data_IF_054391764858
#
_entry.id   IF_054391764858
#
_cell.length_a   1.000
_cell.length_b   1.000
_cell.length_c   1.000
_cell.angle_alpha   90.00
_cell.angle_beta   90.00
_cell.angle_gamma   90.00
#
_symmetry.space_group_name_H-M   'P 1'
#
loop_
_entity.id
_entity.type
_entity.pdbx_description
1 polymer ?
#
# COMPACT_ATOMS: atom_id res chain seq x y z
N UNK A 1 -10.39 -5.09 18.25
CA UNK A 1 -10.22 -5.17 16.94
C UNK A 1 -9.57 -6.23 16.41
N UNK A 2 -9.70 -7.08 15.48
CA UNK A 2 -9.00 -7.96 14.55
C UNK A 2 -7.85 -7.07 14.09
N UNK A 3 -6.36 -7.38 13.78
CA UNK A 3 -5.76 -6.29 12.47
C UNK A 3 -6.26 -7.39 11.52
N UNK A 4 -5.99 -6.27 10.21
CA UNK A 4 -6.16 -6.80 9.02
C UNK A 4 -5.14 -7.85 8.46
N UNK A 5 -5.74 -8.70 7.86
CA UNK A 5 -4.31 -9.79 7.15
C UNK A 5 -3.91 -9.38 5.81
N UNK A 6 -2.67 -8.92 6.03
CA UNK A 6 -1.80 -8.60 4.40
C UNK A 6 -0.68 -9.10 4.02
N UNK A 7 -0.60 -9.55 2.94
CA UNK A 7 0.61 -10.46 2.35
C UNK A 7 1.34 -9.33 1.40
N UNK A 8 2.85 -9.55 1.35
CA UNK A 8 3.62 -9.24 -0.22
C UNK A 8 2.83 -8.62 -1.00
N UNK A 9 2.65 -7.88 -1.93
CA UNK A 9 2.44 -7.72 -3.29
C UNK A 9 0.74 -7.60 -3.42
N UNK A 10 0.29 -7.52 -1.80
CA UNK A 10 -1.32 -7.38 -1.80
C UNK A 10 -1.88 -5.54 -2.34
N UNK A 11 -3.04 -5.39 -2.89
CA UNK A 11 -3.00 -4.04 -2.97
C UNK A 11 -4.28 -4.01 -2.29
N UNK A 12 -4.21 -2.71 -1.93
CA UNK A 12 -4.70 -2.00 -0.64
C UNK A 12 -5.47 -0.64 -0.62
N UNK A 13 -6.41 -0.36 0.39
CA UNK A 13 -6.91 1.25 0.20
C UNK A 13 -6.54 1.68 1.11
N UNK A 14 -5.83 2.70 1.49
CA UNK A 14 -5.76 3.66 2.81
C UNK A 14 -6.63 5.09 2.84
N UNK A 15 -6.81 5.28 4.01
CA UNK A 15 -7.72 5.58 4.46
C UNK A 15 -7.53 7.23 4.33
N UNK A 16 -6.33 7.86 3.70
CA UNK A 16 -5.78 9.16 3.23
C UNK A 16 -4.99 9.29 1.80
N UNK A 17 -5.41 9.84 1.09
CA UNK A 17 -5.35 9.51 -0.50
C UNK A 17 -3.54 10.21 -0.49
N UNK A 18 -2.45 9.61 -1.42
CA UNK A 18 -1.65 10.34 -1.35
C UNK A 18 -1.51 11.42 -1.97
N UNK A 19 -0.65 12.35 -2.03
CA UNK A 19 -0.85 13.56 -2.59
C UNK A 19 0.24 13.51 -3.96
N UNK A 20 -0.75 13.10 -4.92
CA UNK A 20 0.39 12.99 -6.39
C UNK A 20 -0.77 13.57 -7.15
N UNK A 21 -0.48 13.87 -8.48
CA UNK A 21 -1.43 14.17 -9.50
C UNK A 21 -2.36 13.38 -9.67
N UNK A 22 -2.67 11.98 -9.22
CA UNK A 22 -3.96 10.96 -9.66
C UNK A 22 -4.19 11.14 -8.23
N UNK A 23 -3.97 11.55 -7.20
CA UNK A 23 -4.44 11.81 -5.39
C UNK A 23 -5.25 10.04 -5.40
N UNK A 24 -4.03 8.97 -5.88
CA UNK A 24 -4.98 7.83 -5.76
C UNK A 24 -4.89 7.42 -4.13
N UNK A 25 -5.78 6.73 -3.76
CA UNK A 25 -5.72 6.01 -2.57
C UNK A 25 -5.48 4.34 -2.42
N UNK A 26 -5.02 3.74 -3.72
CA UNK A 26 -4.67 2.94 -3.90
C UNK A 26 -3.30 2.49 -3.91
N UNK A 27 -3.03 1.34 -3.25
CA UNK A 27 -0.85 1.38 -3.57
C UNK A 27 -1.12 -0.33 -3.38
N UNK A 28 -0.02 -0.55 -3.67
CA UNK A 28 0.79 -1.81 -3.19
C UNK A 28 1.69 -2.18 -2.26
N UNK A 29 1.47 -3.32 -1.74
CA UNK A 29 2.56 -3.84 -0.53
C UNK A 29 3.84 -4.21 -1.97
N UNK A 30 4.96 -3.81 -1.34
CA UNK A 30 6.22 -3.94 -1.90
C UNK A 30 7.22 -4.37 -1.58
N UNK A 31 7.07 -4.72 0.24
CA UNK A 31 7.76 -5.17 1.25
C UNK A 31 7.10 -5.34 2.31
N UNK A 32 7.41 -6.28 3.24
CA UNK A 32 6.74 -6.37 4.16
C UNK A 32 8.18 -7.38 5.46
N UNK A 33 8.38 -6.16 5.94
CA UNK A 33 9.64 -6.88 6.91
C UNK A 33 9.41 -6.54 8.41
N UNK A 34 10.46 -5.72 9.00
CA UNK A 34 10.26 -4.78 10.03
C UNK A 34 9.66 -3.29 10.04
N UNK A 35 9.36 -2.85 9.00
CA UNK A 35 8.92 -1.95 8.24
C UNK A 35 7.78 -2.51 6.90
N UNK A 36 6.85 -1.62 6.83
CA UNK A 36 5.90 -1.85 5.34
C UNK A 36 6.44 -0.74 4.72
N UNK A 37 6.56 -1.19 3.17
CA UNK A 37 7.12 -0.11 2.07
C UNK A 37 5.56 -0.77 1.41
N UNK A 38 5.13 0.60 0.53
CA UNK A 38 4.04 0.35 -0.13
C UNK A 38 4.36 1.31 -1.20
N UNK A 39 3.51 0.98 -2.56
CA UNK A 39 3.99 1.81 -3.51
C UNK A 39 2.48 2.12 -4.38
N UNK A 40 2.52 3.60 -4.46
CA UNK A 40 1.01 4.19 -4.60
C UNK A 40 0.92 4.40 -6.29
N UNK A 41 -0.26 3.44 -6.46
CA UNK A 41 -0.33 2.73 -7.76
C UNK A 41 -0.99 3.69 -8.77
N UNK A 42 -1.34 5.05 -8.49
CA UNK A 42 -1.13 5.88 -9.06
C UNK A 42 0.26 6.69 -9.70
N UNK A 43 1.20 7.21 -9.26
CA UNK A 43 2.57 7.71 -9.77
C UNK A 43 3.72 6.81 -9.59
N UNK A 44 3.69 5.46 -8.56
CA UNK A 44 4.85 4.97 -8.66
C UNK A 44 5.69 4.72 -7.75
N UNK A 45 5.53 6.09 -6.45
CA UNK A 45 6.15 5.90 -5.84
C UNK A 45 6.15 5.19 -4.53
N UNK A 46 7.44 5.27 -3.79
CA UNK A 46 7.07 4.28 -2.79
C UNK A 46 7.34 4.63 -1.02
N UNK A 47 6.68 4.28 -0.51
CA UNK A 47 6.41 5.01 1.04
C UNK A 47 6.91 3.62 1.75
N UNK A 48 7.92 3.95 2.69
CA UNK A 48 8.24 3.58 3.73
C UNK A 48 7.40 3.94 5.03
N UNK A 49 6.73 2.95 6.04
CA UNK A 49 6.25 3.59 7.33
C UNK A 49 6.49 2.06 8.56
N UNK A 50 6.31 2.30 9.66
CA UNK A 50 6.06 1.13 10.61
C UNK A 50 4.79 0.47 10.42
N UNK A 51 5.39 -0.93 11.00
CA UNK A 51 3.92 -1.67 10.68
C UNK A 51 2.47 -0.60 11.34
N UNK A 52 3.31 -0.23 12.66
CA UNK A 52 2.12 0.08 13.55
C UNK A 52 1.53 1.49 13.03
N UNK A 53 2.25 1.98 12.16
CA UNK A 53 1.62 3.01 11.36
C UNK A 53 1.18 2.69 10.01
N UNK A 54 1.14 1.66 9.38
CA UNK A 54 1.00 0.32 7.84
C UNK A 54 -0.84 0.30 8.99
N UNK A 55 -0.66 -0.41 9.77
CA UNK A 55 -2.06 -1.12 10.02
C UNK A 55 -3.19 0.18 10.84
N UNK A 56 -2.54 1.28 11.17
CA UNK A 56 -3.29 2.68 11.75
C UNK A 56 -4.29 3.08 9.99
N UNK A 57 -3.41 2.85 9.16
CA UNK A 57 -3.68 4.16 8.59
C UNK A 57 -4.37 3.06 6.90
N UNK A 58 -4.45 2.10 6.71
CA UNK A 58 -5.00 1.10 5.88
C UNK A 58 -6.21 1.04 6.48
N UNK A 59 -7.06 0.90 5.00
CA UNK A 59 -8.40 0.93 5.19
C UNK A 59 -9.01 -0.57 5.11
N UNK A 60 -9.00 -1.18 4.11
CA UNK A 60 -9.21 -2.59 3.55
C UNK A 60 -8.36 -3.02 2.26
N UNK A 61 -7.86 -4.23 2.55
CA UNK A 61 -7.31 -5.09 1.44
C UNK A 61 -8.31 -5.31 0.43
N UNK A 62 -7.56 -4.74 -0.89
CA UNK A 62 -8.61 -4.94 -2.10
C UNK A 62 -8.15 -6.38 -2.66
N UNK A 63 -7.24 -6.84 -2.79
CA UNK A 63 -6.42 -8.01 -3.74
C UNK A 63 -5.51 -7.97 -3.30
N UNK A 64 -5.07 -8.94 -4.55
CA UNK A 64 -3.89 -9.78 -4.68
C UNK A 64 -3.18 -9.84 -6.01
N UNK A 65 -1.80 -9.52 -5.86
CA UNK A 65 -0.99 -10.05 -7.17
C UNK A 65 0.23 -10.30 -7.04
N UNK A 66 0.60 -11.48 -8.05
CA UNK A 66 1.75 -12.02 -8.19
C UNK A 66 2.94 -11.68 -8.17
N UNK A 67 2.78 -10.12 -8.41
CA UNK A 67 4.87 -9.14 -8.15
C UNK A 67 4.33 -7.65 -8.05
N UNK A 68 5.16 -6.76 -8.56
CA UNK A 68 5.31 -5.56 -8.41
C UNK A 68 4.60 -5.38 -9.60
N UNK A 69 3.22 -4.67 -9.39
CA UNK A 69 2.57 -3.52 -10.79
C UNK A 69 3.81 -2.90 -11.35
N UNK A 70 3.85 -2.58 -12.32
CA UNK A 70 4.70 -1.72 -12.84
C UNK A 70 3.85 -0.41 -13.11
N UNK A 71 4.27 0.66 -12.82
CA UNK A 71 3.94 2.01 -13.31
C UNK A 71 4.36 2.54 -14.16
N UNK A 72 3.48 2.92 -14.98
CA UNK A 72 4.32 4.14 -16.72
C UNK A 72 3.80 5.13 -16.03
N UNK A 73 5.10 5.86 -16.04
CA UNK A 73 5.12 7.01 -15.79
C UNK A 73 5.08 8.32 -17.30
#
# INVERSE_FOLDING_TARGET
MEPLIYQLFDIVEMKKEHPCINRTKRFQIVRVGADIKIMCLGCGNVIMMTRYDFNKRIRKVLGHEEGQIKIEK
#
